data_IF_185935092030
#
_entry.id   IF_185935092030
#
_cell.length_a   1.000
_cell.length_b   1.000
_cell.length_c   1.000
_cell.angle_alpha   90.00
_cell.angle_beta   90.00
_cell.angle_gamma   90.00
#
_symmetry.space_group_name_H-M   'P 1'
#
loop_
_entity.id
_entity.type
_entity.pdbx_description
1 polymer ?
#
# COMPACT_ATOMS: atom_id res chain seq x y z
N UNK A 1 18.59 -0.82 87.88
CA UNK A 1 20.39 -0.76 86.96
C UNK A 1 19.77 -2.05 85.77
N UNK A 2 19.96 -1.74 84.46
CA UNK A 2 20.49 -2.74 83.07
C UNK A 2 19.23 -3.68 83.50
N UNK A 3 19.19 -4.38 82.13
CA UNK A 3 19.16 -4.32 80.64
C UNK A 3 17.92 -4.95 79.64
N UNK A 4 16.99 -4.33 78.91
CA UNK A 4 16.16 -5.20 77.80
C UNK A 4 17.27 -5.97 77.08
N UNK A 5 16.88 -6.69 76.88
CA UNK A 5 17.20 -7.84 75.29
C UNK A 5 15.67 -9.04 75.33
N UNK A 6 15.33 -9.59 73.91
CA UNK A 6 15.42 -9.96 72.61
C UNK A 6 14.23 -11.28 72.90
N UNK A 7 13.13 -11.26 72.61
CA UNK A 7 12.67 -12.12 71.46
C UNK A 7 13.37 -13.23 71.25
N UNK A 8 12.88 -14.97 71.47
CA UNK A 8 13.19 -15.89 70.51
C UNK A 8 11.62 -16.59 71.21
N UNK A 9 11.08 -16.72 69.85
CA UNK A 9 9.41 -17.85 69.62
C UNK A 9 9.52 -18.54 68.47
N UNK A 10 10.37 -19.70 68.23
CA UNK A 10 10.29 -19.96 67.03
C UNK A 10 9.12 -21.33 67.45
N UNK A 11 8.60 -21.92 66.75
CA UNK A 11 7.31 -22.67 66.58
C UNK A 11 6.20 -22.71 66.88
N UNK A 12 5.77 -22.80 65.28
CA UNK A 12 4.56 -22.49 65.62
C UNK A 12 4.14 -23.22 63.91
N UNK A 13 4.11 -24.88 64.28
CA UNK A 13 3.25 -25.78 63.46
C UNK A 13 3.49 -26.15 61.54
N UNK A 14 4.47 -27.24 61.69
CA UNK A 14 4.26 -27.80 60.84
C UNK A 14 3.45 -29.50 60.89
N UNK A 15 2.68 -29.72 60.23
CA UNK A 15 1.70 -30.99 59.88
C UNK A 15 0.10 -30.46 59.98
N UNK A 16 0.04 -30.82 58.64
CA UNK A 16 -1.51 -31.30 58.23
C UNK A 16 -0.99 -32.08 56.87
N UNK A 17 -0.84 -33.40 56.38
CA UNK A 17 -0.97 -34.36 55.70
C UNK A 17 -2.57 -34.65 55.44
N UNK A 18 -2.23 -34.77 54.30
CA UNK A 18 -3.93 -35.83 53.44
C UNK A 18 -5.36 -34.64 53.29
N UNK A 19 -5.67 -34.76 52.40
CA UNK A 19 -6.48 -35.22 50.99
C UNK A 19 -6.10 -34.60 50.24
N UNK A 20 -6.40 -35.08 48.57
CA UNK A 20 -6.21 -34.18 47.70
C UNK A 20 -5.41 -35.50 46.73
N UNK A 21 -6.63 -36.16 45.93
CA UNK A 21 -6.01 -37.21 45.00
C UNK A 21 -5.70 -36.68 43.59
N UNK A 22 -4.72 -36.70 43.05
CA UNK A 22 -4.62 -36.78 41.23
C UNK A 22 -5.83 -36.07 41.00
N UNK A 23 -5.03 -34.93 40.16
CA UNK A 23 -5.81 -34.87 37.93
C UNK A 23 -4.42 -34.87 37.90
N UNK A 24 -3.91 -35.36 37.17
CA UNK A 24 -2.30 -36.13 36.22
C UNK A 24 -2.98 -34.96 34.54
N UNK A 25 -2.02 -33.84 35.08
CA UNK A 25 -2.29 -33.25 33.52
C UNK A 25 -0.52 -32.58 33.48
N UNK A 26 0.13 -33.91 32.60
CA UNK A 26 1.20 -33.63 31.81
C UNK A 26 0.67 -32.33 31.05
N UNK A 27 1.26 -31.46 31.29
CA UNK A 27 1.08 -29.80 30.24
C UNK A 27 2.60 -30.26 29.34
N UNK A 28 2.49 -31.31 29.00
CA UNK A 28 3.68 -31.24 27.42
C UNK A 28 2.44 -31.01 26.45
N UNK A 29 2.30 -29.82 26.20
CA UNK A 29 2.15 -28.64 24.84
C UNK A 29 2.57 -27.44 24.79
N UNK A 30 3.84 -27.58 24.47
CA UNK A 30 4.51 -26.73 23.63
C UNK A 30 3.91 -26.44 22.42
N UNK A 31 3.10 -25.26 22.68
CA UNK A 31 2.53 -25.36 21.67
C UNK A 31 3.38 -24.19 20.97
N UNK A 32 3.93 -25.28 19.87
CA UNK A 32 4.80 -24.26 18.88
C UNK A 32 4.11 -23.21 18.17
N UNK A 33 4.66 -22.24 18.06
CA UNK A 33 3.93 -21.48 17.64
C UNK A 33 3.50 -21.72 16.36
N UNK A 34 2.58 -22.22 15.95
CA UNK A 34 2.37 -22.31 14.08
C UNK A 34 2.85 -21.31 13.91
N UNK A 35 3.89 -21.33 12.68
CA UNK A 35 4.82 -20.15 11.99
C UNK A 35 3.80 -19.47 11.72
N UNK A 36 3.65 -18.40 11.22
CA UNK A 36 2.61 -17.64 10.58
C UNK A 36 3.00 -17.90 8.75
N UNK A 37 2.03 -18.09 8.44
CA UNK A 37 2.42 -17.81 6.64
C UNK A 37 2.66 -16.42 6.62
N UNK A 38 3.56 -16.54 5.58
CA UNK A 38 4.10 -15.42 5.27
C UNK A 38 4.18 -14.93 4.04
N UNK A 39 3.63 -14.06 3.17
CA UNK A 39 3.96 -13.67 1.42
C UNK A 39 4.91 -12.37 1.74
N UNK A 40 5.84 -12.55 0.49
CA UNK A 40 6.55 -11.47 0.19
C UNK A 40 6.24 -11.41 -1.41
N UNK A 41 6.47 -10.03 -1.81
CA UNK A 41 6.85 -10.14 -3.36
C UNK A 41 8.38 -9.62 -3.97
N UNK A 42 9.03 -10.53 -4.61
CA UNK A 42 10.36 -10.77 -4.36
C UNK A 42 11.47 -9.51 -4.44
N UNK A 43 11.12 -8.62 -5.24
CA UNK A 43 11.53 -7.41 -5.97
C UNK A 43 11.25 -6.32 -5.68
N UNK A 44 11.73 -5.46 -5.60
CA UNK A 44 11.14 -3.65 -5.55
C UNK A 44 10.10 -3.18 -7.12
N UNK A 45 10.80 -3.56 -7.91
CA UNK A 45 10.10 -3.01 -9.23
C UNK A 45 10.72 -4.10 -10.67
N UNK A 46 9.52 -4.55 -11.14
CA UNK A 46 9.52 -5.15 -12.52
C UNK A 46 9.28 -4.47 -13.56
N UNK A 47 10.40 -4.94 -14.09
CA UNK A 47 9.98 -3.92 -15.83
C UNK A 47 9.52 -5.07 -16.69
N UNK A 48 8.15 -5.31 -16.35
CA UNK A 48 7.45 -6.07 -17.22
C UNK A 48 6.06 -6.69 -16.46
N UNK A 49 5.68 -7.39 -17.38
CA UNK A 49 3.88 -7.86 -16.80
C UNK A 49 4.70 -9.02 -15.47
N UNK A 50 5.44 -9.48 -15.20
CA UNK A 50 5.48 -10.78 -14.43
C UNK A 50 6.30 -9.85 -12.57
N UNK A 51 5.32 -10.75 -11.97
CA UNK A 51 5.36 -10.56 -10.49
C UNK A 51 5.91 -11.88 -9.86
N UNK A 52 6.90 -11.89 -9.02
CA UNK A 52 7.58 -13.13 -8.31
C UNK A 52 7.33 -12.70 -6.33
N UNK A 53 6.42 -13.89 -6.41
CA UNK A 53 6.42 -14.36 -4.94
C UNK A 53 7.00 -15.33 -4.02
N UNK A 54 7.27 -14.95 -2.75
CA UNK A 54 8.05 -15.63 -2.21
C UNK A 54 7.24 -16.11 -0.51
N UNK A 55 7.06 -17.09 0.00
CA UNK A 55 6.98 -17.29 1.41
C UNK A 55 7.56 -18.51 1.96
N UNK A 56 7.22 -18.44 3.51
CA UNK A 56 7.43 -19.31 4.50
C UNK A 56 6.50 -20.33 4.64
N UNK A 57 7.39 -21.54 4.01
CA UNK A 57 6.62 -22.90 4.32
C UNK A 57 5.25 -23.16 5.47
N UNK A 58 4.29 -23.19 5.13
CA UNK A 58 3.41 -23.81 6.59
C UNK A 58 3.27 -25.13 6.84
N UNK A 59 3.04 -25.35 8.13
CA UNK A 59 3.02 -26.89 8.98
C UNK A 59 2.02 -27.87 8.03
N UNK A 60 1.92 -28.39 7.46
CA UNK A 60 0.89 -29.17 7.00
C UNK A 60 0.35 -28.91 5.55
N UNK A 61 0.65 -27.64 5.11
CA UNK A 61 -0.01 -27.51 3.56
C UNK A 61 0.60 -28.41 2.47
N UNK A 62 -0.48 -28.91 1.84
CA UNK A 62 -0.33 -29.82 0.51
C UNK A 62 -0.42 -28.94 -0.57
N UNK A 63 -1.11 -27.82 -0.70
CA UNK A 63 -1.38 -26.90 -1.81
C UNK A 63 -1.15 -25.77 -1.20
N UNK A 64 -1.13 -24.62 -1.93
CA UNK A 64 -1.18 -23.33 -1.81
C UNK A 64 -2.08 -22.52 -3.00
N UNK A 65 -3.01 -21.78 -2.74
CA UNK A 65 -3.79 -20.63 -3.62
C UNK A 65 -3.21 -19.22 -3.32
N UNK A 66 -2.93 -18.75 -4.46
CA UNK A 66 -2.49 -17.16 -4.69
C UNK A 66 -3.82 -16.63 -5.18
N UNK A 67 -4.51 -15.68 -4.21
CA UNK A 67 -5.43 -15.21 -4.67
C UNK A 67 -5.17 -13.30 -4.35
N UNK A 68 -5.65 -12.83 -5.44
CA UNK A 68 -5.50 -11.12 -5.87
C UNK A 68 -7.02 -10.61 -5.40
N UNK A 69 -7.00 -9.26 -5.37
CA UNK A 69 -8.11 -8.31 -4.92
C UNK A 69 -7.59 -6.82 -5.66
N UNK A 70 -7.98 -6.10 -6.09
CA UNK A 70 -8.07 -4.71 -6.24
C UNK A 70 -8.50 -3.84 -5.10
N UNK A 71 -8.80 -4.25 -3.84
CA UNK A 71 -8.82 -3.69 -3.02
C UNK A 71 -8.14 -4.29 -1.77
N UNK A 72 -7.26 -3.43 -0.83
CA UNK A 72 -6.56 -3.55 0.45
C UNK A 72 -7.02 -4.84 1.41
N UNK A 73 -8.57 -4.74 1.61
CA UNK A 73 -8.96 -5.61 2.27
C UNK A 73 -9.49 -7.05 1.79
N UNK A 74 -8.78 -7.27 0.54
CA UNK A 74 -9.18 -8.42 0.02
C UNK A 74 -10.59 -8.76 0.04
N UNK A 75 -11.23 -7.89 -0.08
CA UNK A 75 -12.73 -8.32 -0.64
C UNK A 75 -12.89 -8.25 -2.04
N UNK A 76 -13.60 -9.06 -2.39
CA UNK A 76 -14.16 -9.39 -3.81
C UNK A 76 -12.70 -10.03 -4.44
N UNK A 77 -11.91 -10.73 -3.79
CA UNK A 77 -10.90 -11.51 -4.13
C UNK A 77 -10.67 -12.67 -5.06
N UNK A 78 -10.12 -12.75 -6.20
CA UNK A 78 -9.90 -14.08 -7.09
C UNK A 78 -8.87 -15.03 -7.32
N UNK A 79 -8.93 -15.91 -7.92
CA UNK A 79 -8.06 -16.77 -7.43
C UNK A 79 -7.31 -16.59 -8.86
N UNK A 80 -5.78 -16.36 -8.87
CA UNK A 80 -4.84 -16.01 -9.72
C UNK A 80 -3.95 -17.31 -10.21
N UNK A 81 -3.83 -18.22 -8.60
CA UNK A 81 -2.90 -18.90 -9.34
C UNK A 81 -3.57 -20.29 -8.42
N UNK A 82 -3.53 -21.33 -8.34
CA UNK A 82 -4.11 -22.84 -7.86
C UNK A 82 -3.29 -23.72 -7.76
N UNK A 83 -3.08 -24.76 -6.67
CA UNK A 83 -2.76 -25.65 -6.40
C UNK A 83 -1.50 -25.82 -6.50
N UNK A 84 -0.52 -24.68 -5.91
CA UNK A 84 0.58 -24.69 -6.20
C UNK A 84 1.55 -25.81 -5.29
N UNK A 85 2.24 -26.52 -5.40
CA UNK A 85 2.53 -28.04 -4.64
C UNK A 85 2.96 -27.43 -3.01
N UNK A 86 3.05 -27.72 -2.34
CA UNK A 86 2.86 -27.08 -0.83
C UNK A 86 4.42 -27.68 -0.28
N UNK A 87 5.61 -28.11 -1.38
CA UNK A 87 6.96 -27.98 -1.36
C UNK A 87 7.38 -27.05 -1.74
N UNK A 88 6.12 -25.97 -2.27
CA UNK A 88 6.95 -25.19 -3.15
C UNK A 88 6.54 -23.52 -1.90
N UNK A 89 7.80 -22.77 -2.12
CA UNK A 89 7.90 -21.45 -1.06
C UNK A 89 8.14 -20.43 -2.48
N UNK A 90 7.56 -20.28 -4.01
CA UNK A 90 8.04 -19.27 -4.45
C UNK A 90 7.06 -19.48 -5.35
N UNK A 91 6.46 -18.59 -6.22
CA UNK A 91 5.75 -18.74 -7.69
C UNK A 91 5.77 -17.28 -8.35
N UNK A 92 5.72 -17.57 -9.78
CA UNK A 92 5.68 -15.88 -10.27
C UNK A 92 4.05 -16.10 -11.43
N UNK A 93 3.92 -14.97 -11.12
CA UNK A 93 2.59 -14.59 -11.84
C UNK A 93 2.70 -13.65 -13.33
N UNK A 94 2.52 -14.18 -14.07
CA UNK A 94 2.04 -12.70 -15.21
C UNK A 94 0.69 -12.33 -15.06
N UNK A 95 1.02 -11.02 -14.75
CA UNK A 95 -0.33 -9.14 -14.63
C UNK A 95 -1.04 -9.52 -16.05
N UNK A 96 -1.96 -9.63 -16.00
CA UNK A 96 -2.83 -8.98 -17.32
C UNK A 96 -2.37 -7.87 -17.65
N UNK A 97 -3.07 -6.83 -18.68
CA UNK A 97 -2.21 -5.61 -19.21
C UNK A 97 -3.35 -4.70 -18.49
N UNK A 98 -3.98 -4.89 -17.20
CA UNK A 98 -4.70 -3.57 -16.36
C UNK A 98 -4.32 -3.46 -15.60
N UNK A 99 -3.77 -1.85 -15.62
CA UNK A 99 -3.10 -0.80 -14.82
C UNK A 99 -3.85 -0.76 -13.42
N UNK A 100 -2.63 -0.09 -12.53
CA UNK A 100 -3.78 0.29 -11.22
C UNK A 100 -2.90 -0.55 -9.76
N UNK A 101 -3.66 -0.51 -8.88
CA UNK A 101 -3.14 -1.17 -7.36
C UNK A 101 -4.12 -2.61 -7.63
N UNK A 102 -2.92 -3.72 -7.13
CA UNK A 102 -3.12 -5.06 -6.97
C UNK A 102 -2.98 -5.85 -5.77
N UNK A 103 -3.76 -6.54 -4.39
CA UNK A 103 -3.28 -6.61 -3.84
C UNK A 103 -3.15 -8.44 -3.12
N UNK A 104 -2.08 -9.27 -2.79
CA UNK A 104 -2.23 -10.95 -3.13
C UNK A 104 -2.05 -11.07 -1.42
N UNK A 105 -2.97 -12.61 -1.64
CA UNK A 105 -2.78 -12.80 -0.62
C UNK A 105 -2.39 -14.71 -0.74
N UNK A 106 -1.86 -15.80 0.11
CA UNK A 106 -1.44 -16.95 -0.09
C UNK A 106 -2.45 -17.39 0.97
N UNK A 107 -3.19 -18.48 0.63
CA UNK A 107 -3.85 -19.28 1.07
C UNK A 107 -3.19 -20.68 1.10
N UNK A 108 -2.89 -21.46 2.31
CA UNK A 108 -2.41 -23.05 2.32
C UNK A 108 -3.72 -24.10 2.28
N UNK A 109 -3.73 -25.44 1.67
CA UNK A 109 -4.63 -25.93 2.07
C UNK A 109 -3.88 -27.69 2.52
N UNK A 110 -4.17 -27.76 3.16
CA UNK A 110 -4.27 -29.07 3.62
C UNK A 110 -4.53 -30.77 2.55
N UNK A 111 -4.02 -31.52 3.00
CA UNK A 111 -4.19 -33.02 1.69
C UNK A 111 -5.68 -33.26 1.48
N UNK A 112 -6.95 -33.02 2.45
CA UNK A 112 -8.09 -33.22 2.46
C UNK A 112 -8.58 -31.45 2.07
N UNK A 113 -8.25 -31.01 1.36
CA UNK A 113 -8.36 -29.84 0.61
C UNK A 113 -9.20 -28.49 1.52
N UNK A 114 -8.70 -28.82 3.38
CA UNK A 114 -9.20 -27.77 4.21
C UNK A 114 -8.39 -26.66 4.46
N UNK A 115 -8.81 -25.26 4.18
CA UNK A 115 -7.57 -24.44 4.59
C UNK A 115 -7.19 -24.41 6.11
N UNK A 116 -5.73 -24.27 5.92
CA UNK A 116 -4.84 -24.23 7.20
C UNK A 116 -4.13 -22.88 7.50
N UNK A 117 -4.17 -22.06 6.74
CA UNK A 117 -3.27 -20.75 6.89
C UNK A 117 -3.77 -19.83 5.90
N UNK A 118 -3.49 -18.84 6.07
CA UNK A 118 -3.57 -17.60 5.01
C UNK A 118 -2.66 -16.40 5.19
N UNK A 119 -1.90 -15.90 4.61
CA UNK A 119 -0.40 -15.13 4.99
C UNK A 119 -0.94 -13.56 5.13
N UNK A 120 -0.34 -13.22 5.30
CA UNK A 120 -0.14 -11.11 5.30
C UNK A 120 -0.37 -11.12 3.99
N UNK A 121 -1.28 -9.60 3.52
CA UNK A 121 -1.21 -9.05 2.18
C UNK A 121 -0.11 -8.71 1.80
N UNK A 122 0.18 -7.92 0.74
CA UNK A 122 1.47 -7.51 0.00
C UNK A 122 0.59 -6.67 -1.13
N UNK A 123 1.41 -5.71 -1.50
CA UNK A 123 0.34 -4.46 -2.46
C UNK A 123 1.54 -4.82 -3.99
N UNK A 124 0.66 -3.92 -5.06
CA UNK A 124 2.16 -3.88 -6.18
C UNK A 124 0.91 -2.98 -6.78
N UNK A 125 1.58 -2.01 -7.41
CA UNK A 125 1.09 -1.13 -8.44
C UNK A 125 1.75 -1.02 -9.67
N UNK A 126 0.52 -1.95 -10.64
CA UNK A 126 0.90 -1.71 -12.17
C UNK A 126 0.82 -0.10 -13.08
N UNK A 127 2.01 0.37 -13.83
CA UNK A 127 1.85 1.54 -14.19
C UNK A 127 1.55 1.41 -15.92
N UNK A 128 1.30 2.53 -16.79
CA UNK A 128 1.27 2.77 -18.02
C UNK A 128 2.52 1.94 -18.85
N UNK A 129 3.61 2.00 -18.23
CA UNK A 129 4.97 1.59 -19.33
C UNK A 129 4.86 0.08 -19.28
N UNK A 130 4.08 -0.72 -17.91
CA UNK A 130 3.71 -2.16 -17.50
C UNK A 130 5.03 -2.01 -16.73
N UNK A 131 5.57 -1.35 -15.88
CA UNK A 131 6.55 -1.34 -14.79
C UNK A 131 5.10 -1.90 -13.44
N UNK A 132 5.73 -2.62 -13.02
CA UNK A 132 5.01 -3.13 -11.54
C UNK A 132 6.43 -2.22 -10.44
N UNK A 133 5.60 -1.61 -9.22
CA UNK A 133 6.00 -1.62 -8.36
C UNK A 133 5.47 -2.44 -6.92
N UNK A 134 6.30 -3.13 -5.94
CA UNK A 134 5.68 -3.20 -4.71
C UNK A 134 5.71 -2.20 -3.87
N UNK A 135 4.41 -2.35 -3.21
CA UNK A 135 3.73 -1.38 -2.47
C UNK A 135 4.26 -1.86 -0.70
N UNK A 136 4.45 -0.72 0.05
CA UNK A 136 4.70 -0.93 1.39
C UNK A 136 3.79 -0.24 2.02
N UNK A 137 3.84 -0.71 3.44
CA UNK A 137 2.82 -0.08 4.76
C UNK A 137 3.26 0.63 5.37
N UNK A 138 3.19 2.28 5.41
CA UNK A 138 3.72 2.81 6.49
C UNK A 138 2.65 4.18 7.47
N UNK A 139 3.01 3.39 8.53
CA UNK A 139 1.77 3.34 9.85
C UNK A 139 1.65 5.23 10.21
N UNK A 140 3.53 5.83 10.22
CA UNK A 140 3.61 7.14 10.23
C UNK A 140 3.21 8.03 8.87
N UNK A 141 3.23 8.09 8.08
CA UNK A 141 3.04 7.88 6.69
C UNK A 141 0.59 8.12 6.82
N UNK A 142 0.34 7.14 7.09
CA UNK A 142 -1.23 6.89 7.42
C UNK A 142 -1.33 7.30 8.46
N UNK A 143 -0.66 7.93 9.41
CA UNK A 143 -1.27 8.66 10.54
C UNK A 143 -1.08 10.51 10.27
N UNK A 144 -0.60 10.83 9.18
CA UNK A 144 -0.48 11.94 8.35
C UNK A 144 -2.06 12.57 8.07
N UNK A 145 -2.54 11.39 7.63
CA UNK A 145 -3.60 11.57 6.83
C UNK A 145 -5.03 11.62 7.73
N UNK A 146 -5.01 11.21 9.10
CA UNK A 146 -5.59 11.60 10.55
C UNK A 146 -6.45 13.52 10.11
N UNK A 147 -5.60 14.13 9.68
CA UNK A 147 -5.74 15.64 9.88
C UNK A 147 -7.00 16.16 8.75
N UNK A 148 -7.67 14.68 8.12
CA UNK A 148 -8.34 14.69 6.55
C UNK A 148 -9.33 14.69 7.38
N UNK A 149 -10.13 13.87 8.42
CA UNK A 149 -11.19 13.74 8.80
C UNK A 149 -12.03 12.33 8.06
N UNK A 150 -12.39 11.39 8.30
CA UNK A 150 -13.54 9.98 7.73
C UNK A 150 -14.45 11.20 6.16
N UNK A 151 -13.92 12.34 6.14
CA UNK A 151 -15.05 13.62 5.52
C UNK A 151 -14.74 13.39 3.98
N UNK A 152 -12.87 13.33 3.85
CA UNK A 152 -12.60 13.85 2.42
C UNK A 152 -12.43 12.71 1.75
N UNK A 153 -11.61 11.16 1.94
CA UNK A 153 -11.34 10.34 1.47
C UNK A 153 -10.92 9.20 2.28
N UNK A 154 -10.82 7.90 1.91
CA UNK A 154 -10.35 7.03 2.56
C UNK A 154 -9.15 6.85 2.95
N UNK A 155 -8.36 6.76 3.89
CA UNK A 155 -6.94 6.90 4.10
C UNK A 155 -6.21 6.12 3.56
N UNK A 156 -4.79 6.33 2.62
CA UNK A 156 -4.38 5.73 2.21
C UNK A 156 -2.98 4.96 3.39
N UNK A 157 -2.73 3.41 2.89
CA UNK A 157 -2.75 2.32 3.37
C UNK A 157 -1.23 1.61 3.14
N UNK A 158 -1.25 1.88 1.62
CA UNK A 158 0.00 1.39 0.98
C UNK A 158 0.52 2.69 0.07
N UNK A 159 1.98 1.88 -0.03
CA UNK A 159 2.51 3.41 -0.88
C UNK A 159 3.23 2.63 -1.77
N UNK A 160 4.02 3.47 -2.64
CA UNK A 160 5.38 3.46 -3.29
C UNK A 160 5.96 3.77 -2.71
N UNK A 161 7.75 3.49 -2.77
CA UNK A 161 9.37 3.65 -2.13
C UNK A 161 9.10 5.06 -3.17
N UNK A 162 9.92 5.91 -2.33
CA UNK A 162 10.42 6.97 -2.37
C UNK A 162 11.88 7.09 -2.41
N UNK A 163 11.84 6.27 -3.53
CA UNK A 163 14.07 6.40 -3.41
C UNK A 163 14.40 6.63 -4.67
N UNK A 164 15.83 6.90 -4.85
CA UNK A 164 16.42 7.57 -5.98
C UNK A 164 16.45 6.35 -6.86
N UNK A 165 16.32 5.21 -6.74
CA UNK A 165 16.33 3.84 -7.72
C UNK A 165 14.98 3.48 -8.23
N UNK A 166 13.83 3.39 -7.43
CA UNK A 166 12.68 3.89 -7.80
C UNK A 166 11.64 4.54 -9.00
N UNK A 167 12.28 5.89 -8.26
CA UNK A 167 12.16 6.73 -9.05
C UNK A 167 12.82 7.05 -10.20
N UNK A 168 13.29 6.42 -10.94
CA UNK A 168 14.10 6.60 -12.07
C UNK A 168 13.40 6.14 -13.03
N UNK A 169 12.54 5.06 -12.78
CA UNK A 169 11.51 4.35 -13.51
C UNK A 169 10.49 5.20 -14.37
N UNK A 170 10.65 5.00 -15.89
CA UNK A 170 9.35 5.28 -16.11
C UNK A 170 8.25 4.28 -15.92
N UNK A 171 7.44 5.21 -15.27
CA UNK A 171 5.86 4.80 -15.06
C UNK A 171 4.82 4.89 -16.13
N UNK A 172 5.12 5.83 -17.14
CA UNK A 172 5.03 6.07 -18.07
C UNK A 172 5.82 6.08 -19.27
N UNK A 173 5.48 6.16 -20.99
CA UNK A 173 6.15 6.22 -21.84
C UNK A 173 7.05 7.39 -21.80
N UNK A 174 6.26 8.53 -21.55
CA UNK A 174 7.33 10.02 -21.22
C UNK A 174 7.77 10.16 -19.95
N UNK A 175 7.19 9.51 -19.28
CA UNK A 175 7.23 10.09 -17.61
C UNK A 175 7.75 9.23 -16.53
N UNK A 176 9.08 9.74 -16.21
CA UNK A 176 9.49 8.80 -14.59
C UNK A 176 8.36 9.09 -13.83
N UNK A 177 8.54 7.73 -12.42
CA UNK A 177 7.97 8.22 -11.33
C UNK A 177 8.75 9.36 -10.30
N UNK A 178 9.80 9.95 -10.46
CA UNK A 178 10.45 10.78 -9.83
C UNK A 178 9.60 12.69 -10.16
N UNK A 179 9.35 12.74 -11.29
CA UNK A 179 8.45 13.84 -11.98
C UNK A 179 7.24 14.04 -11.38
N UNK A 180 6.41 12.89 -10.53
CA UNK A 180 5.37 13.21 -9.69
C UNK A 180 5.54 13.68 -8.13
N UNK A 181 6.80 13.33 -7.98
CA UNK A 181 7.50 12.89 -6.04
C UNK A 181 8.17 14.69 -5.93
N UNK A 182 7.85 15.76 -7.15
CA UNK A 182 9.11 16.74 -6.50
C UNK A 182 8.21 17.50 -5.10
N UNK A 183 9.30 17.70 -4.63
CA UNK A 183 9.17 18.43 -2.83
C UNK A 183 8.92 17.75 -1.58
N UNK A 184 8.51 16.27 -1.70
CA UNK A 184 8.06 15.64 -0.94
C UNK A 184 9.37 14.89 0.60
N UNK A 185 9.31 15.42 1.51
CA UNK A 185 10.08 15.06 2.63
C UNK A 185 9.89 13.43 2.83
N UNK A 186 9.16 12.75 2.86
CA UNK A 186 9.63 11.39 3.08
C UNK A 186 9.93 10.30 2.52
N UNK A 187 9.96 9.31 2.81
CA UNK A 187 10.23 7.99 2.12
C UNK A 187 9.20 6.90 1.02
N UNK A 188 8.11 7.77 1.28
CA UNK A 188 6.72 6.97 0.60
C UNK A 188 6.05 7.63 0.13
N UNK A 189 5.37 7.08 -0.91
CA UNK A 189 4.23 8.46 -1.75
C UNK A 189 3.04 7.48 -1.71
N UNK A 190 2.07 7.96 -2.62
CA UNK A 190 1.19 7.57 -3.56
C UNK A 190 1.20 8.41 -4.94
N UNK A 191 1.13 7.49 -5.78
CA UNK A 191 1.37 8.21 -7.29
C UNK A 191 0.08 6.80 -8.15
N UNK A 192 -1.26 7.57 -8.41
CA UNK A 192 -2.39 6.97 -8.86
C UNK A 192 -1.31 6.55 -10.14
N UNK A 193 -1.65 4.59 -10.67
CA UNK A 193 -1.37 4.26 -11.88
C UNK A 193 -2.55 5.22 -13.35
N UNK A 194 -3.67 5.40 -12.53
CA UNK A 194 -4.67 5.62 -13.42
C UNK A 194 -4.73 7.31 -13.71
N UNK A 195 -4.46 8.26 -12.61
CA UNK A 195 -3.84 9.80 -13.02
C UNK A 195 -2.32 9.09 -14.13
N UNK A 196 -1.94 8.89 -13.97
CA UNK A 196 -0.53 8.69 -14.70
C UNK A 196 -0.83 8.43 -15.92
N UNK A 197 -1.92 7.44 -16.64
CA UNK A 197 -2.47 7.05 -17.95
C UNK A 197 -3.21 8.19 -18.69
N UNK A 198 -3.63 9.20 -17.53
CA UNK A 198 -4.32 10.62 -18.19
C UNK A 198 -3.44 11.53 -18.39
N UNK A 199 -2.23 11.38 -17.97
CA UNK A 199 -1.55 12.74 -18.13
C UNK A 199 -0.40 11.99 -19.25
N UNK A 200 -0.24 11.15 -19.01
CA UNK A 200 0.38 10.23 -20.52
C UNK A 200 -0.47 9.96 -22.01
N UNK A 201 -1.87 10.28 -21.81
CA UNK A 201 -2.49 10.55 -22.80
C UNK A 201 -2.78 11.92 -23.39
N UNK A 202 -2.88 12.58 -22.28
CA UNK A 202 -2.56 14.37 -22.56
C UNK A 202 -1.57 14.94 -23.07
N UNK A 203 -0.50 14.01 -22.43
CA UNK A 203 1.18 14.52 -23.17
C UNK A 203 0.92 13.90 -24.74
N UNK A 204 0.14 13.13 -25.10
CA UNK A 204 0.14 12.06 -26.38
C UNK A 204 -0.43 12.95 -27.75
N UNK A 205 -1.64 13.57 -27.27
CA UNK A 205 -2.37 14.45 -27.66
C UNK A 205 -1.97 15.91 -27.95
N UNK A 206 -0.81 16.34 -27.00
CA UNK A 206 -0.56 17.76 -27.10
C UNK A 206 0.79 17.44 -28.10
N UNK A 207 1.25 16.34 -27.75
CA UNK A 207 2.11 16.46 -29.06
C UNK A 207 3.62 16.93 -28.42
N UNK A 208 3.43 17.20 -27.60
CA UNK A 208 5.13 17.75 -26.96
C UNK A 208 5.18 17.32 -25.70
N UNK A 209 6.54 17.86 -24.82
CA UNK A 209 6.73 18.01 -23.90
C UNK A 209 6.04 18.19 -22.52
N UNK A 210 5.55 17.73 -21.73
CA UNK A 210 5.06 18.35 -20.53
C UNK A 210 5.67 18.56 -19.22
N UNK A 211 5.91 19.34 -18.48
CA UNK A 211 6.67 19.53 -16.85
C UNK A 211 5.51 19.56 -15.85
N UNK A 212 5.87 18.21 -14.95
CA UNK A 212 5.07 18.20 -14.10
C UNK A 212 5.99 18.89 -13.01
N UNK A 213 4.96 20.48 -12.30
CA UNK A 213 5.42 20.87 -11.35
C UNK A 213 5.17 20.88 -9.90
N UNK A 214 4.06 20.28 -9.70
CA UNK A 214 3.28 19.17 -8.52
C UNK A 214 2.35 17.92 -8.79
N UNK A 215 2.95 16.73 -8.28
CA UNK A 215 2.42 15.67 -8.15
C UNK A 215 1.82 15.14 -6.57
N UNK A 216 2.27 14.02 -5.83
CA UNK A 216 1.92 13.32 -4.81
C UNK A 216 2.45 14.98 -3.84
N UNK A 217 1.85 15.22 -3.09
CA UNK A 217 2.42 16.28 -2.43
C UNK A 217 2.02 14.85 -0.52
N UNK A 218 3.26 14.78 0.46
CA UNK A 218 2.70 14.49 1.61
C UNK A 218 1.74 15.65 2.41
N UNK A 219 1.29 14.72 3.55
CA UNK A 219 0.33 15.81 4.15
C UNK A 219 0.56 16.44 4.83
N UNK A 220 2.20 16.41 5.73
CA UNK A 220 2.51 17.51 6.48
C UNK A 220 3.13 19.00 5.25
N UNK A 221 3.69 18.28 3.83
CA UNK A 221 4.11 19.30 2.98
C UNK A 221 2.50 20.47 2.53
N UNK A 222 1.63 19.37 2.11
CA UNK A 222 0.36 20.18 1.69
C UNK A 222 -0.20 21.11 2.68
N UNK A 223 0.01 20.72 3.90
CA UNK A 223 -0.25 21.84 5.25
C UNK A 223 0.37 23.16 5.29
N UNK A 224 1.66 22.97 4.39
CA UNK A 224 2.64 24.54 4.39
C UNK A 224 2.63 25.43 3.23
N UNK A 225 1.61 24.70 2.05
CA UNK A 225 1.35 25.18 0.86
C UNK A 225 0.27 26.07 1.26
N UNK A 226 0.20 27.65 1.06
CA UNK A 226 -0.58 28.34 0.88
C UNK A 226 -2.10 28.01 0.01
N UNK A 227 -3.00 28.15 0.55
CA UNK A 227 -4.43 27.95 -0.45
C UNK A 227 -4.72 26.69 -0.34
N UNK A 228 -3.94 25.60 0.06
CA UNK A 228 -4.25 24.33 -0.57
C UNK A 228 -5.35 23.54 0.29
N UNK A 229 -6.10 23.00 -0.15
CA UNK A 229 -7.25 22.55 -0.33
C UNK A 229 -7.05 21.51 1.29
N UNK A 230 -8.19 21.42 2.30
CA UNK A 230 -7.96 19.80 2.90
C UNK A 230 -8.29 19.01 2.56
N UNK A 231 -9.26 18.67 1.97
CA UNK A 231 -8.81 17.35 0.50
C UNK A 231 -8.35 17.72 -0.70
N UNK A 232 -7.40 17.95 -0.70
CA UNK A 232 -6.18 18.06 -1.78
C UNK A 232 -6.06 16.60 -2.68
N UNK A 233 -6.35 16.69 -3.96
CA UNK A 233 -6.49 15.33 -4.71
C UNK A 233 -5.06 14.89 -4.70
N UNK A 234 -3.81 15.94 -4.22
CA UNK A 234 -2.63 15.83 -4.50
C UNK A 234 -1.97 14.52 -3.68
N UNK A 235 -2.52 15.01 -2.29
CA UNK A 235 -2.16 14.16 -1.00
C UNK A 235 -2.54 12.16 -1.16
N UNK A 236 -3.58 12.85 -2.27
CA UNK A 236 -3.87 11.26 -2.70
C UNK A 236 -3.40 10.24 -4.11
N UNK A 237 -2.52 11.26 -4.45
CA UNK A 237 -1.74 10.81 -5.89
C UNK A 237 -2.68 10.95 -6.94
N UNK A 238 -3.99 11.51 -6.61
CA UNK A 238 -4.64 11.80 -7.65
C UNK A 238 -4.65 13.07 -8.87
N UNK A 239 -3.82 14.08 -8.28
CA UNK A 239 -3.97 15.46 -8.92
C UNK A 239 -2.31 15.60 -9.56
N UNK A 240 -1.94 16.82 -10.82
CA UNK A 240 -0.83 16.72 -11.25
C UNK A 240 -1.31 18.94 -11.54
N UNK A 241 -0.19 19.39 -11.11
CA UNK A 241 0.41 20.55 -11.84
C UNK A 241 1.23 20.73 -12.89
N UNK A 242 0.74 21.29 -14.11
CA UNK A 242 1.37 20.86 -15.42
C UNK A 242 1.70 22.89 -15.53
N UNK A 243 3.27 23.00 -15.73
CA UNK A 243 3.29 23.98 -16.30
C UNK A 243 3.09 24.43 -17.53
N UNK A 244 2.32 25.63 -17.72
CA UNK A 244 2.02 26.57 -18.83
C UNK A 244 2.44 27.71 -18.91
N UNK A 245 2.81 28.56 -20.52
CA UNK A 245 3.65 29.88 -20.19
C UNK A 245 2.31 30.77 -20.56
N UNK A 246 1.45 31.10 -20.76
CA UNK A 246 -0.31 31.36 -21.41
C UNK A 246 -1.36 30.67 -20.98
N UNK A 247 -2.10 31.84 -20.96
CA UNK A 247 -3.96 31.16 -20.68
C UNK A 247 -3.71 30.36 -22.37
N UNK A 248 -3.68 30.92 -23.11
CA UNK A 248 -3.89 29.70 -24.64
C UNK A 248 -3.42 28.45 -24.51
N UNK A 249 -2.27 28.70 -23.79
CA UNK A 249 -1.63 27.37 -23.53
C UNK A 249 -2.44 26.66 -22.44
N UNK A 250 -3.06 26.89 -21.40
CA UNK A 250 -3.69 26.51 -20.38
C UNK A 250 -4.99 26.08 -20.88
N UNK A 251 -5.90 26.93 -22.01
CA UNK A 251 -7.09 26.32 -22.09
C UNK A 251 -7.01 25.24 -23.30
N UNK A 252 -5.82 25.36 -23.76
CA UNK A 252 -5.55 24.16 -24.59
C UNK A 252 -5.23 22.88 -24.00
N UNK A 253 -4.67 22.91 -23.15
CA UNK A 253 -4.29 21.85 -21.72
C UNK A 253 -5.43 21.07 -21.30
N UNK A 254 -6.55 22.42 -20.56
CA UNK A 254 -7.61 22.37 -19.83
C UNK A 254 -8.65 21.65 -21.13
N UNK A 255 -8.33 21.48 -22.78
CA UNK A 255 -9.17 20.98 -23.19
C UNK A 255 -8.83 19.20 -23.55
N UNK A 256 -7.74 18.83 -22.88
CA UNK A 256 -7.53 17.82 -23.57
C UNK A 256 -7.43 16.83 -21.85
N UNK A 257 -7.15 17.48 -20.60
CA UNK A 257 -7.93 17.22 -19.19
C UNK A 257 -9.34 17.12 -19.51
N UNK A 258 -9.88 17.52 -19.96
CA UNK A 258 -11.18 17.15 -20.22
C UNK A 258 -11.70 15.68 -21.19
N UNK A 259 -11.19 15.64 -21.96
CA UNK A 259 -11.39 14.51 -23.10
C UNK A 259 -10.80 13.23 -21.82
N UNK A 260 -9.60 13.36 -21.25
CA UNK A 260 -9.73 12.61 -20.10
C UNK A 260 -10.29 12.36 -18.55
N UNK A 261 -11.48 13.27 -18.40
CA UNK A 261 -12.53 13.24 -17.74
C UNK A 261 -11.91 13.66 -16.87
N UNK A 262 -10.94 14.79 -16.23
CA UNK A 262 -10.35 15.08 -14.96
C UNK A 262 -11.67 15.41 -14.39
N UNK A 263 -12.20 14.93 -13.34
CA UNK A 263 -12.71 15.36 -12.26
C UNK A 263 -13.44 17.12 -11.60
N UNK A 264 -11.97 17.62 -11.77
CA UNK A 264 -11.38 18.91 -11.27
C UNK A 264 -10.74 19.36 -12.16
N UNK A 265 -10.60 20.50 -12.81
CA UNK A 265 -9.57 21.29 -13.00
C UNK A 265 -9.71 22.66 -12.44
N UNK A 266 -8.37 23.54 -12.17
CA UNK A 266 -8.44 24.62 -11.38
C UNK A 266 -8.47 25.70 -11.87
N UNK A 267 -9.26 27.06 -12.13
CA UNK A 267 -9.33 28.06 -12.76
C UNK A 267 -7.91 28.93 -13.44
N UNK A 268 -7.77 29.15 -14.64
CA UNK A 268 -6.53 29.93 -14.34
C UNK A 268 -6.70 30.91 -13.32
N UNK A 269 -4.78 31.02 -13.14
CA UNK A 269 -4.06 32.23 -12.28
C UNK A 269 -2.99 32.65 -13.41
N UNK A 270 -3.03 33.75 -12.88
CA UNK A 270 -2.02 34.38 -13.93
C UNK A 270 -0.79 34.65 -13.39
N UNK A 271 -0.61 34.56 -12.06
CA UNK A 271 0.24 34.74 -10.63
C UNK A 271 1.00 33.00 -10.61
N UNK A 272 0.49 32.40 -10.46
CA UNK A 272 0.77 30.50 -11.05
C UNK A 272 0.08 29.97 -11.97
N UNK A 273 1.27 30.28 -13.33
CA UNK A 273 1.11 29.43 -14.18
C UNK A 273 0.86 28.29 -14.84
N UNK A 274 -0.03 27.22 -14.11
CA UNK A 274 -0.08 26.04 -14.43
C UNK A 274 -1.44 25.67 -14.66
N UNK A 275 -1.93 24.54 -15.03
CA UNK A 275 -3.10 23.17 -15.16
C UNK A 275 -3.00 22.80 -14.33
N UNK A 276 -4.26 23.20 -13.09
CA UNK A 276 -4.13 21.95 -12.14
C UNK A 276 -5.54 21.31 -12.52
N UNK A 277 -5.33 19.69 -12.55
CA UNK A 277 -6.23 18.91 -12.75
C UNK A 277 -6.35 17.60 -11.99
N UNK A 278 -7.33 17.21 -11.77
CA UNK A 278 -7.24 15.20 -10.99
C UNK A 278 -8.50 14.61 -11.67
N UNK A 279 -8.47 13.52 -11.20
CA UNK A 279 -8.84 12.21 -11.56
C UNK A 279 -10.04 11.55 -10.15
N UNK A 280 -9.91 12.46 -9.34
CA UNK A 280 -11.19 11.87 -7.92
C UNK A 280 -12.05 11.03 -8.79
N UNK A 281 -12.77 11.38 -9.09
CA UNK A 281 -14.10 10.64 -9.27
C UNK A 281 -14.01 9.75 -10.22
N UNK A 282 -13.17 9.05 -11.12
CA UNK A 282 -12.83 7.66 -10.81
C UNK A 282 -12.55 6.56 -10.13
N UNK A 283 -12.91 6.80 -8.83
CA UNK A 283 -12.74 5.99 -7.22
C UNK A 283 -13.82 6.49 -6.54
N UNK A 284 -15.06 7.53 -7.01
CA UNK A 284 -16.24 7.45 -6.31
C UNK A 284 -17.22 6.05 -6.52
N UNK A 285 -17.17 4.74 -7.49
CA UNK A 285 -17.76 3.39 -7.58
C UNK A 285 -17.02 2.82 -8.41
N UNK A 286 -15.68 2.16 -8.42
CA UNK A 286 -14.98 1.37 -9.09
C UNK A 286 -13.88 0.82 -8.26
N UNK A 287 -12.66 -0.43 -8.85
CA UNK A 287 -12.42 -1.90 -7.89
C UNK A 287 -10.79 -0.99 -7.31
N UNK A 288 -10.64 0.04 -8.11
CA UNK A 288 -8.76 0.39 -8.01
C UNK A 288 -8.30 1.14 -6.77
N UNK A 289 -8.92 1.00 -6.11
CA UNK A 289 -8.73 1.66 -4.60
C UNK A 289 -7.69 1.84 -3.64
N UNK A 290 -6.83 2.68 -3.11
CA UNK A 290 -5.17 2.31 -2.57
C UNK A 290 -5.82 1.85 -0.70
N UNK A 291 -6.77 1.89 -0.61
CA UNK A 291 -7.66 2.18 0.76
C UNK A 291 -8.84 1.03 0.80
#
# INVERSE_FOLDING_TARGET
MRKYFTRLRSALVAVLLLLGLAICAIYNGSAAHAATLSLGISQEVYTGDQLSFSWNNSVGASTYNLIASMRPGMTNAFTVQQRIAGSSSSSTLSLDSSIGYRYFQLQAYDASGNRVATSNVVGAAKYPSGVVIRMETNASLTAQYAQYNDTCYNTPIWFIPNDSTTGAYHVATNFQLSEFLHNITVSDAVVDPIMVQHVQNIRSDWGGPLTITSGYRDPAHNALVSGSATCSSHTFGQAVDIAVSSYSEWTTLQGYANQENASYIEPWQSDQPHLHADWRSFYDNPPYTNW
#
